data_IF_636148000428
#
_entry.id   IF_636148000428
#
_cell.length_a   1.000
_cell.length_b   1.000
_cell.length_c   1.000
_cell.angle_alpha   90.00
_cell.angle_beta   90.00
_cell.angle_gamma   90.00
#
_symmetry.space_group_name_H-M   'P 1'
#
loop_
_entity.id
_entity.type
_entity.pdbx_description
1 polymer ?
#
# COMPACT_ATOMS: atom_id res chain seq x y z
N UNK A 1 8.61 10.93 20.88
CA UNK A 1 9.64 10.95 19.85
C UNK A 1 8.66 10.96 18.59
N UNK A 2 7.03 11.47 18.94
CA UNK A 2 6.43 11.53 17.62
C UNK A 2 7.02 12.38 16.27
N UNK A 3 7.73 13.11 16.98
CA UNK A 3 8.67 13.97 15.86
C UNK A 3 10.01 12.97 15.17
N UNK A 4 10.55 12.67 16.22
CA UNK A 4 11.13 11.83 15.26
C UNK A 4 11.12 10.59 14.32
N UNK A 5 9.65 10.04 14.66
CA UNK A 5 9.08 9.11 13.85
C UNK A 5 8.80 9.52 12.63
N UNK A 6 8.17 10.90 12.38
CA UNK A 6 7.54 11.15 11.07
C UNK A 6 8.63 11.52 10.31
N UNK A 7 9.91 12.23 11.04
CA UNK A 7 10.82 12.87 10.63
C UNK A 7 11.69 11.19 9.96
N UNK A 8 11.87 10.53 10.56
CA UNK A 8 12.32 9.05 10.33
C UNK A 8 11.58 8.86 9.00
N UNK A 9 10.69 8.76 8.88
CA UNK A 9 9.97 8.10 7.63
C UNK A 9 10.08 8.91 6.20
N UNK A 10 10.06 10.51 6.84
CA UNK A 10 10.12 10.96 5.33
C UNK A 10 11.93 11.10 4.92
N UNK A 11 12.74 10.94 5.63
CA UNK A 11 14.80 10.40 5.87
C UNK A 11 14.50 9.05 5.29
N UNK A 12 14.19 8.34 5.25
CA UNK A 12 14.09 6.54 5.04
C UNK A 12 13.68 6.56 4.33
N UNK A 13 13.21 7.07 2.86
CA UNK A 13 12.46 6.58 2.10
C UNK A 13 13.23 5.29 1.45
N UNK A 14 14.18 5.41 1.10
CA UNK A 14 15.63 4.63 0.63
C UNK A 14 15.32 3.52 1.28
N UNK A 15 15.89 3.52 2.34
CA UNK A 15 16.00 2.39 3.52
C UNK A 15 14.45 1.93 3.64
N UNK A 16 13.26 2.13 3.71
CA UNK A 16 12.25 1.82 3.36
C UNK A 16 12.11 0.61 2.06
N UNK A 17 12.31 1.38 0.72
CA UNK A 17 12.42 0.65 -0.61
C UNK A 17 13.26 -0.46 -0.30
N UNK A 18 14.68 -0.36 0.50
CA UNK A 18 15.48 -1.85 0.50
C UNK A 18 15.23 -2.92 1.55
N UNK A 19 14.53 -2.09 2.82
CA UNK A 19 14.04 -3.20 3.85
C UNK A 19 12.46 -4.07 3.03
N UNK A 20 11.52 -3.30 2.27
CA UNK A 20 10.50 -3.87 1.70
C UNK A 20 11.04 -4.92 0.49
N UNK A 21 11.95 -4.23 -0.40
CA UNK A 21 12.85 -5.21 -1.51
C UNK A 21 13.15 -6.29 -1.17
N UNK A 22 13.61 -6.53 0.23
CA UNK A 22 14.26 -7.50 0.98
C UNK A 22 13.31 -8.85 1.25
N UNK A 23 12.37 -8.77 1.76
CA UNK A 23 11.06 -9.32 2.18
C UNK A 23 10.79 -10.19 1.29
N UNK A 24 10.42 -11.28 1.84
CA UNK A 24 9.78 -12.45 0.75
C UNK A 24 8.45 -13.47 1.91
N UNK A 25 7.51 -13.06 1.43
CA UNK A 25 6.52 -13.84 1.81
C UNK A 25 5.37 -13.88 1.04
N UNK A 26 4.73 -15.68 0.83
CA UNK A 26 3.73 -15.88 -0.18
C UNK A 26 2.35 -15.84 0.25
N UNK A 27 1.67 -14.90 0.39
CA UNK A 27 1.31 -13.95 -0.82
C UNK A 27 1.94 -12.57 -0.29
N UNK A 28 2.56 -11.52 -1.00
CA UNK A 28 2.70 -10.38 -0.68
C UNK A 28 1.95 -9.31 -1.61
N UNK A 29 1.04 -8.40 -0.88
CA UNK A 29 0.54 -7.71 -1.77
C UNK A 29 0.77 -6.35 -2.16
N UNK A 30 1.06 -5.84 -2.96
CA UNK A 30 1.61 -4.28 -3.43
C UNK A 30 0.41 -3.88 -4.07
N UNK A 31 -0.07 -2.61 -3.85
CA UNK A 31 -1.15 -1.84 -4.13
C UNK A 31 -0.46 -0.13 -4.24
N UNK A 32 -0.64 0.68 -5.94
CA UNK A 32 0.00 1.81 -5.89
C UNK A 32 -1.41 1.95 -6.29
N UNK A 33 -1.41 3.80 -6.44
CA UNK A 33 -2.90 4.31 -6.78
C UNK A 33 -2.17 5.86 -7.07
N UNK A 34 -2.61 6.46 -7.72
CA UNK A 34 -2.61 7.91 -7.80
C UNK A 34 -4.02 8.84 -6.74
N UNK A 35 -3.49 9.54 -6.29
CA UNK A 35 -4.48 10.16 -5.02
C UNK A 35 -4.44 11.92 -5.65
N UNK A 36 -5.65 11.99 -4.70
CA UNK A 36 -5.50 14.12 -4.86
C UNK A 36 -5.28 14.54 -3.52
N UNK A 37 -4.48 15.86 -3.52
CA UNK A 37 -3.96 16.40 -2.75
C UNK A 37 -4.81 17.38 -1.83
N UNK A 38 -5.75 17.49 -1.98
CA UNK A 38 -7.20 18.29 -2.12
C UNK A 38 -8.69 18.09 -2.55
N UNK A 39 -9.14 18.49 -1.18
CA UNK A 39 -10.84 18.29 -1.07
C UNK A 39 -11.52 19.48 -2.44
N UNK A 40 -12.23 19.07 -2.56
CA UNK A 40 -13.07 17.52 -2.37
C UNK A 40 -12.85 16.53 -3.41
N UNK A 41 -11.71 16.49 -4.61
CA UNK A 41 -11.08 15.21 -5.45
C UNK A 41 -10.47 14.37 -4.76
N UNK A 42 -10.03 14.37 -3.66
CA UNK A 42 -9.47 13.46 -2.69
C UNK A 42 -10.41 12.66 -2.25
N UNK A 43 -11.89 13.25 -2.37
CA UNK A 43 -12.78 12.14 -1.40
C UNK A 43 -12.77 10.96 -2.67
N UNK A 44 -12.61 11.07 -3.89
CA UNK A 44 -12.45 9.65 -4.85
C UNK A 44 -11.41 8.73 -4.38
N UNK A 45 -10.14 9.11 -3.64
CA UNK A 45 -9.75 8.32 -3.10
C UNK A 45 -9.91 6.91 -2.67
N UNK A 46 -10.65 7.23 -1.53
CA UNK A 46 -11.43 6.38 -1.15
C UNK A 46 -12.21 5.26 -1.36
N UNK A 47 -12.54 5.87 -2.70
CA UNK A 47 -13.49 4.74 -3.39
C UNK A 47 -12.89 3.62 -4.27
N UNK A 48 -11.65 4.67 -4.58
CA UNK A 48 -10.48 3.63 -5.50
C UNK A 48 -9.69 2.85 -4.39
N UNK A 49 -9.25 3.38 -3.27
CA UNK A 49 -8.43 2.79 -2.56
C UNK A 49 -9.51 1.65 -1.96
N UNK A 50 -10.55 1.77 -2.03
CA UNK A 50 -12.06 0.55 -2.03
C UNK A 50 -11.79 -0.65 -2.46
N UNK A 51 -12.18 -0.30 -4.07
CA UNK A 51 -12.11 -0.94 -5.08
C UNK A 51 -10.78 -1.85 -5.13
N UNK A 52 -9.51 -1.35 -5.43
CA UNK A 52 -8.61 -1.93 -5.21
C UNK A 52 -8.16 -2.99 -3.86
N UNK A 53 -8.18 -2.68 -2.95
CA UNK A 53 -8.75 -3.41 -1.72
C UNK A 53 -9.61 -5.00 -2.33
N UNK A 54 -10.48 -4.04 -2.80
CA UNK A 54 -11.83 -5.25 -3.02
C UNK A 54 -11.06 -6.30 -3.69
N UNK A 55 -9.85 -5.85 -4.87
CA UNK A 55 -9.78 -6.57 -5.71
C UNK A 55 -8.00 -7.52 -5.38
N UNK A 56 -7.64 -7.03 -4.07
CA UNK A 56 -6.54 -7.74 -3.46
C UNK A 56 -7.73 -8.99 -3.01
N UNK A 57 -8.34 -8.77 -2.11
CA UNK A 57 -9.46 -9.70 -1.46
C UNK A 57 -9.66 -10.86 -2.28
N UNK A 58 -10.19 -10.34 -3.58
CA UNK A 58 -11.10 -11.24 -4.01
C UNK A 58 -9.74 -12.39 -4.82
N UNK A 59 -8.70 -11.83 -5.28
CA UNK A 59 -7.37 -12.62 -5.98
C UNK A 59 -6.96 -13.53 -4.88
N UNK A 60 -6.73 -12.92 -3.39
CA UNK A 60 -6.17 -13.61 -2.89
C UNK A 60 -7.19 -15.07 -1.98
N UNK A 61 -8.62 -14.64 -1.93
CA UNK A 61 -9.41 -15.44 -1.69
C UNK A 61 -9.27 -16.73 -2.88
N UNK A 62 -9.17 -16.19 -3.98
CA UNK A 62 -9.33 -17.70 -5.36
C UNK A 62 -8.20 -17.95 -5.40
N UNK A 63 -7.09 -17.54 -5.22
CA UNK A 63 -5.62 -18.15 -5.20
C UNK A 63 -4.84 -19.13 -4.39
N UNK A 64 -5.28 -18.66 -3.15
CA UNK A 64 -4.79 -19.20 -1.86
C UNK A 64 -5.71 -19.73 -0.83
N UNK A 65 -4.87 -20.80 -0.17
CA UNK A 65 -5.97 -21.21 1.07
C UNK A 65 -6.68 -20.21 1.93
N UNK A 66 -7.75 -19.94 2.19
CA UNK A 66 -8.08 -18.97 3.12
C UNK A 66 -7.64 -19.60 4.23
N UNK A 67 -7.57 -20.59 4.96
CA UNK A 67 -6.68 -20.67 6.11
C UNK A 67 -5.06 -19.77 6.47
N UNK A 68 -4.48 -20.31 5.24
CA UNK A 68 -2.98 -19.60 5.30
C UNK A 68 -2.96 -18.42 5.51
N UNK A 69 -4.37 -17.82 4.65
CA UNK A 69 -4.20 -16.09 4.73
C UNK A 69 -5.03 -15.40 5.30
N UNK A 70 -5.53 -15.91 6.44
CA UNK A 70 -6.82 -15.72 7.37
C UNK A 70 -6.29 -13.97 8.13
N UNK A 71 -5.16 -13.96 8.41
CA UNK A 71 -4.55 -12.60 8.89
C UNK A 71 -4.14 -11.40 7.84
N UNK A 72 -3.49 -11.87 6.50
CA UNK A 72 -3.73 -11.12 5.71
C UNK A 72 -5.46 -10.45 5.38
N UNK A 73 -6.33 -11.18 5.27
CA UNK A 73 -7.40 -10.79 4.75
C UNK A 73 -7.95 -10.00 5.82
N UNK A 74 -7.62 -10.46 7.33
CA UNK A 74 -8.36 -9.27 8.01
C UNK A 74 -7.40 -8.33 7.82
N UNK A 75 -6.17 -7.91 7.57
CA UNK A 75 -5.32 -6.42 6.98
C UNK A 75 -5.99 -5.95 6.03
N UNK A 76 -6.26 -6.39 5.03
CA UNK A 76 -7.07 -5.89 3.78
C UNK A 76 -8.41 -5.40 4.38
N UNK A 77 -9.20 -6.08 5.38
CA UNK A 77 -10.51 -5.46 5.25
C UNK A 77 -10.41 -3.88 6.33
N UNK A 78 -9.30 -4.17 7.50
CA UNK A 78 -9.20 -2.82 8.46
C UNK A 78 -8.21 -1.88 7.80
N UNK A 79 -7.59 -2.38 6.89
CA UNK A 79 -6.40 -1.09 6.36
C UNK A 79 -7.05 0.50 6.22
N UNK A 80 -8.02 0.05 5.56
CA UNK A 80 -8.97 1.77 4.75
C UNK A 80 -9.43 2.45 6.08
N UNK A 81 -9.32 1.73 7.06
CA UNK A 81 -9.67 2.90 8.63
C UNK A 81 -8.45 3.44 8.82
N UNK A 82 -7.80 2.85 8.52
CA UNK A 82 -6.36 3.50 9.21
C UNK A 82 -5.60 4.28 8.13
N UNK A 83 -6.03 4.24 6.96
CA UNK A 83 -5.50 5.60 6.03
C UNK A 83 -6.39 6.99 6.13
N UNK A 84 -5.34 7.87 6.08
CA UNK A 84 -5.62 9.14 6.24
C UNK A 84 -5.90 9.55 5.04
N UNK A 85 -6.75 9.77 4.23
CA UNK A 85 -6.87 10.37 2.49
C UNK A 85 -6.55 12.00 2.65
N UNK A 86 -7.40 12.44 4.02
CA UNK A 86 -7.13 14.03 3.73
C UNK A 86 -5.85 14.54 3.27
N UNK A 87 -4.97 13.67 4.34
CA UNK A 87 -3.60 14.17 3.91
C UNK A 87 -2.89 13.35 2.40
N UNK A 88 -3.36 13.68 1.71
CA UNK A 88 -2.64 12.79 0.13
C UNK A 88 -1.69 13.38 -0.46
N UNK A 89 -0.74 12.78 -1.30
CA UNK A 89 -0.01 13.38 -1.85
C UNK A 89 -0.96 12.97 -3.52
N UNK A 90 0.87 13.07 -4.15
CA UNK A 90 -0.09 12.76 -5.68
C UNK A 90 -0.18 10.43 -6.01
N UNK A 91 0.47 10.24 -5.15
CA UNK A 91 0.41 8.74 -5.28
C UNK A 91 0.34 7.98 -3.89
N UNK A 92 -0.01 6.47 -3.52
CA UNK A 92 -0.19 5.96 -2.55
C UNK A 92 0.44 4.86 -2.78
N UNK A 93 1.28 3.99 -1.89
CA UNK A 93 1.81 2.81 -1.53
C UNK A 93 1.51 2.23 -1.04
N UNK A 94 0.86 0.77 -0.92
CA UNK A 94 0.10 -0.52 0.23
C UNK A 94 1.42 -1.52 0.04
N UNK A 95 1.60 -2.17 1.31
CA UNK A 95 2.49 -3.33 0.80
C UNK A 95 1.67 -3.69 2.32
N UNK A 96 1.72 -5.19 1.85
CA UNK A 96 0.31 -5.99 2.48
C UNK A 96 1.46 -7.58 2.60
N UNK A 97 1.60 -8.04 4.09
CA UNK A 97 1.70 -9.41 3.83
C UNK A 97 1.79 -9.57 5.33
N UNK A 98 1.46 -10.99 5.56
CA UNK A 98 1.07 -11.67 6.83
C UNK A 98 1.80 -11.01 8.57
N UNK A 99 3.22 -10.25 7.93
CA UNK A 99 3.66 -9.80 9.24
C UNK A 99 4.17 -8.38 8.64
N UNK A 100 3.64 -7.59 7.91
CA UNK A 100 3.97 -6.16 7.15
C UNK A 100 3.36 -5.45 6.91
N UNK A 101 3.04 -4.06 7.27
CA UNK A 101 2.27 -3.34 6.80
C UNK A 101 2.66 -1.94 6.87
N UNK A 102 2.59 -1.48 5.74
CA UNK A 102 3.78 -0.13 5.22
C UNK A 102 2.62 0.44 4.04
N UNK A 103 2.30 1.76 4.23
CA UNK A 103 1.80 2.80 3.70
C UNK A 103 2.98 3.83 3.43
N UNK A 104 2.80 4.18 1.98
CA UNK A 104 4.00 5.45 1.43
C UNK A 104 3.95 6.17 0.89
N UNK A 105 3.46 7.16 1.01
CA UNK A 105 2.78 8.90 0.37
C UNK A 105 4.22 8.77 -0.97
N UNK A 106 3.87 9.60 -1.78
CA UNK A 106 4.44 10.11 -2.82
C UNK A 106 4.42 11.34 -3.62
N UNK A 107 5.21 12.00 -3.86
CA UNK A 107 4.78 13.53 -4.60
C UNK A 107 4.54 13.58 -5.80
N UNK A 108 4.67 11.91 -6.71
CA UNK A 108 5.05 12.37 -7.86
C UNK A 108 3.91 10.99 -8.19
N UNK A 109 2.51 10.84 -9.42
CA UNK A 109 1.73 10.33 -9.91
C UNK A 109 2.46 8.79 -10.27
N UNK A 110 1.76 7.41 -10.19
CA UNK A 110 1.94 6.68 -10.76
C UNK A 110 1.44 6.39 -12.23
N UNK A 111 1.85 5.52 -12.92
CA UNK A 111 1.49 5.71 -14.40
C UNK A 111 0.30 4.98 -14.81
N UNK A 112 -0.54 3.73 -13.87
CA UNK A 112 -1.65 3.56 -13.34
C UNK A 112 -2.14 2.51 -11.97
N UNK A 113 -3.32 3.00 -11.95
CA UNK A 113 -3.48 2.42 -10.59
C UNK A 113 -3.65 0.73 -10.56
N UNK A 114 -3.15 0.19 -9.64
CA UNK A 114 -2.88 -1.20 -9.68
C UNK A 114 -2.74 -1.83 -8.31
N UNK A 115 -2.95 -3.60 -8.29
CA UNK A 115 -2.66 -4.11 -7.66
C UNK A 115 -1.57 -5.38 -7.83
N UNK A 116 -0.63 -5.69 -6.70
CA UNK A 116 0.39 -6.99 -7.34
C UNK A 116 0.51 -7.71 -6.45
N UNK A 117 0.43 -8.89 -6.79
CA UNK A 117 0.35 -10.05 -5.41
C UNK A 117 1.46 -11.29 -6.03
N UNK A 118 2.49 -11.08 -5.33
CA UNK A 118 3.54 -12.39 -5.73
C UNK A 118 4.51 -12.46 -4.15
N UNK A 119 5.21 -13.15 -4.71
CA UNK A 119 6.53 -13.60 -3.18
C UNK A 119 6.91 -12.60 -2.87
N UNK A 120 6.98 -11.52 -3.59
CA UNK A 120 7.73 -10.35 -3.23
C UNK A 120 7.23 -9.11 -3.30
N UNK A 121 7.05 -8.18 -2.64
CA UNK A 121 6.67 -6.59 -2.98
C UNK A 121 6.72 -6.36 -4.61
N UNK A 122 6.36 -5.61 -5.26
CA UNK A 122 6.47 -5.31 -6.48
C UNK A 122 6.49 -3.66 -5.66
N UNK A 123 7.91 -3.51 -6.38
CA UNK A 123 8.64 -1.72 -5.93
C UNK A 123 8.80 -1.04 -7.34
N UNK A 124 8.18 -1.48 -8.34
CA UNK A 124 9.15 -0.68 -9.44
C UNK A 124 8.33 0.93 -8.87
N UNK A 125 7.02 0.92 -8.92
CA UNK A 125 5.76 1.74 -8.83
C UNK A 125 6.56 3.07 -7.90
N UNK A 126 6.71 2.68 -6.38
CA UNK A 126 7.30 3.28 -5.60
C UNK A 126 8.59 3.86 -5.97
N UNK A 127 9.66 3.47 -6.62
CA UNK A 127 10.84 3.69 -7.19
C UNK A 127 10.53 4.46 -8.01
N UNK A 128 9.91 4.61 -8.80
CA UNK A 128 9.36 5.92 -10.17
C UNK A 128 8.77 6.89 -9.34
N UNK A 129 8.29 6.85 -8.52
CA UNK A 129 7.21 7.89 -7.73
C UNK A 129 8.12 8.71 -6.56
N UNK A 130 9.22 8.14 -6.84
CA UNK A 130 10.28 8.62 -5.50
C UNK A 130 10.97 9.16 -6.28
#
# INVERSE_FOLDING_TARGET
MEANKKWRHEMNIKDTILKLGEKESNPSITISFNTNRTHPDNEQDRVVLKNLLSEAQNRIVSQFNEVDTKELLEKISTISDEINIEHGLDSMHIFLSENTQEIVKTAWPVNQDAVYISDRFAMRALIDAY
#
